data_IF_693968813313
#
_entry.id   IF_693968813313
#
_cell.length_a   1.000
_cell.length_b   1.000
_cell.length_c   1.000
_cell.angle_alpha   90.00
_cell.angle_beta   90.00
_cell.angle_gamma   90.00
#
_symmetry.space_group_name_H-M   'P 1'
#
loop_
_entity.id
_entity.type
_entity.pdbx_description
1 polymer ?
#
# COMPACT_ATOMS: atom_id res chain seq x y z
N UNK A 1 -1.29 -10.94 -40.48
CA UNK A 1 -0.92 -9.77 -39.92
C UNK A 1 0.80 -9.59 -39.88
N UNK A 2 1.54 -8.85 -41.49
CA UNK A 2 2.83 -8.41 -41.49
C UNK A 2 3.18 -7.73 -40.22
N UNK A 3 4.54 -7.92 -39.62
CA UNK A 3 5.11 -7.46 -38.40
C UNK A 3 5.69 -5.85 -39.01
N UNK A 4 5.85 -5.25 -38.80
CA UNK A 4 6.61 -3.67 -39.14
C UNK A 4 7.92 -4.26 -38.96
N UNK A 5 9.12 -3.43 -40.08
CA UNK A 5 10.73 -3.58 -40.00
C UNK A 5 10.91 -2.99 -38.32
N UNK A 6 10.25 -1.98 -37.72
CA UNK A 6 10.52 -1.95 -36.50
C UNK A 6 10.61 -2.78 -35.21
N UNK A 7 9.32 -3.39 -35.29
CA UNK A 7 9.40 -4.53 -34.48
C UNK A 7 9.88 -5.48 -34.77
N UNK A 8 10.48 -6.05 -36.25
CA UNK A 8 11.84 -6.92 -36.00
C UNK A 8 13.04 -6.29 -35.72
N UNK A 9 13.56 -4.98 -35.90
CA UNK A 9 14.51 -4.44 -35.35
C UNK A 9 14.68 -4.97 -33.40
N UNK A 10 13.44 -4.44 -33.27
CA UNK A 10 13.60 -4.55 -31.60
C UNK A 10 13.30 -5.46 -31.40
N UNK A 11 12.80 -6.85 -31.74
CA UNK A 11 12.94 -8.34 -31.84
C UNK A 11 14.44 -8.82 -31.37
N UNK A 12 15.38 -8.64 -32.11
CA UNK A 12 16.58 -8.90 -32.60
C UNK A 12 17.25 -8.57 -31.65
N UNK A 13 16.95 -6.93 -30.87
CA UNK A 13 17.72 -6.39 -29.74
C UNK A 13 17.40 -6.63 -28.63
N UNK A 14 16.55 -7.24 -28.74
CA UNK A 14 16.52 -7.94 -27.07
C UNK A 14 17.22 -9.32 -27.30
N UNK A 15 16.53 -10.22 -28.22
CA UNK A 15 17.42 -11.73 -28.53
C UNK A 15 19.26 -11.31 -28.57
N UNK A 16 20.09 -10.14 -28.86
CA UNK A 16 20.98 -10.31 -29.04
C UNK A 16 21.54 -9.81 -27.53
N UNK A 17 20.78 -9.23 -27.10
CA UNK A 17 21.09 -8.59 -25.71
C UNK A 17 20.77 -9.69 -24.77
N UNK A 18 19.83 -10.24 -24.57
CA UNK A 18 19.33 -11.62 -23.21
C UNK A 18 19.43 -12.84 -23.75
N UNK A 19 19.57 -13.04 -24.74
CA UNK A 19 19.87 -14.34 -25.86
C UNK A 19 18.08 -15.05 -25.78
N UNK A 20 17.12 -13.95 -25.13
CA UNK A 20 15.12 -14.52 -25.04
C UNK A 20 14.81 -13.44 -25.17
N UNK A 21 13.33 -13.69 -25.87
CA UNK A 21 12.50 -12.56 -25.54
C UNK A 21 11.17 -12.88 -23.83
N UNK A 22 11.58 -13.64 -23.73
CA UNK A 22 11.07 -13.72 -22.10
C UNK A 22 12.19 -13.10 -21.29
N UNK A 23 11.53 -11.72 -21.10
CA UNK A 23 12.30 -10.59 -20.27
C UNK A 23 11.53 -9.99 -19.65
N UNK A 24 11.52 -9.54 -18.28
CA UNK A 24 10.70 -8.41 -17.79
C UNK A 24 9.43 -7.46 -18.44
N UNK A 25 8.32 -7.21 -18.41
CA UNK A 25 7.67 -6.58 -18.90
C UNK A 25 8.18 -5.23 -18.60
N UNK A 26 9.01 -4.55 -17.60
CA UNK A 26 8.93 -3.27 -17.21
C UNK A 26 10.21 -2.92 -18.10
N UNK A 27 10.58 -3.98 -18.37
CA UNK A 27 12.06 -3.89 -19.36
C UNK A 27 12.18 -2.72 -20.48
N UNK A 28 12.60 -1.98 -20.74
CA UNK A 28 12.40 -0.41 -21.54
C UNK A 28 12.53 -0.82 -22.89
N UNK A 29 12.58 -2.13 -23.69
CA UNK A 29 12.88 -2.65 -24.86
C UNK A 29 11.39 -3.58 -24.78
N UNK A 30 10.89 -3.93 -23.62
CA UNK A 30 9.54 -4.62 -24.12
C UNK A 30 8.90 -3.66 -24.15
N UNK A 31 8.83 -2.85 -23.54
CA UNK A 31 7.74 -1.54 -23.28
C UNK A 31 7.25 -0.73 -24.85
N UNK A 32 9.16 -0.84 -25.22
CA UNK A 32 8.81 -0.32 -26.48
C UNK A 32 8.20 -1.15 -27.56
N UNK A 33 8.62 -2.30 -27.66
CA UNK A 33 7.89 -3.72 -28.47
C UNK A 33 6.72 -3.65 -28.20
N UNK A 34 5.94 -3.75 -27.09
CA UNK A 34 4.66 -3.66 -27.35
C UNK A 34 3.85 -2.50 -28.33
N UNK A 35 4.40 -1.01 -27.27
CA UNK A 35 4.04 -0.18 -27.83
C UNK A 35 4.16 -0.25 -29.45
N UNK A 36 4.98 -0.29 -30.54
CA UNK A 36 5.12 -0.26 -31.64
C UNK A 36 4.36 -1.91 -32.44
N UNK A 37 4.24 -2.54 -31.56
CA UNK A 37 3.38 -4.13 -32.09
C UNK A 37 1.47 -3.67 -31.86
N UNK A 38 1.37 -2.29 -31.58
CA UNK A 38 0.23 -2.21 -31.16
C UNK A 38 -0.20 -2.44 -29.82
N UNK A 39 0.18 -3.26 -29.33
CA UNK A 39 0.35 -3.69 -27.84
C UNK A 39 0.24 -2.86 -27.05
N UNK A 40 0.07 -1.32 -27.10
CA UNK A 40 -0.50 -0.55 -26.48
C UNK A 40 -1.32 -1.26 -25.35
N UNK A 41 -0.69 -1.47 -23.97
CA UNK A 41 -1.65 -2.02 -22.78
C UNK A 41 -2.41 -0.55 -23.19
N UNK A 42 -3.14 -0.15 -24.34
CA UNK A 42 -4.42 0.09 -24.12
C UNK A 42 -5.40 0.00 -22.60
N UNK A 43 -5.52 1.28 -22.12
CA UNK A 43 -5.98 1.43 -21.02
C UNK A 43 -7.69 0.96 -21.43
N UNK A 44 -7.83 -0.65 -21.11
CA UNK A 44 -9.72 -1.12 -20.73
C UNK A 44 -9.64 -0.62 -19.59
N UNK A 45 -10.30 0.39 -19.37
CA UNK A 45 -11.11 1.03 -18.31
C UNK A 45 -11.53 -0.30 -17.60
N UNK A 46 -11.10 -0.68 -16.62
CA UNK A 46 -12.39 -1.87 -16.30
C UNK A 46 -13.67 -1.34 -15.19
N UNK A 47 -15.08 -1.85 -15.43
CA UNK A 47 -15.97 -1.69 -14.25
C UNK A 47 -15.26 -0.85 -13.01
N UNK A 48 -14.62 -2.17 -12.60
CA UNK A 48 -14.29 -2.50 -11.39
C UNK A 48 -13.05 -1.13 -10.85
N UNK A 49 -12.63 -0.54 -11.70
CA UNK A 49 -11.65 0.23 -11.48
C UNK A 49 -11.81 1.14 -10.65
N UNK A 50 -13.10 2.05 -10.39
CA UNK A 50 -13.80 2.99 -9.57
C UNK A 50 -14.28 2.31 -8.13
N UNK A 51 -14.15 1.45 -8.00
CA UNK A 51 -14.20 0.73 -6.95
C UNK A 51 -12.94 0.12 -5.82
N UNK A 52 -12.08 -0.71 -6.73
CA UNK A 52 -10.59 -0.64 -6.41
C UNK A 52 -10.59 0.77 -5.90
N UNK A 53 -10.23 1.99 -6.44
CA UNK A 53 -9.73 3.09 -6.15
C UNK A 53 -10.66 4.00 -5.03
N UNK A 54 -11.91 3.59 -4.28
CA UNK A 54 -13.04 4.34 -3.95
C UNK A 54 -12.42 3.35 -2.38
N UNK A 55 -12.12 1.91 -2.21
CA UNK A 55 -11.57 1.19 -1.55
C UNK A 55 -9.89 1.35 -0.84
N UNK A 56 -9.33 1.91 -1.98
CA UNK A 56 -8.01 2.09 -1.24
C UNK A 56 -7.79 3.58 -0.92
N UNK A 57 -8.93 4.45 -1.08
CA UNK A 57 -8.99 5.83 -0.76
C UNK A 57 -9.30 5.68 0.57
N UNK A 58 -10.38 4.70 1.32
CA UNK A 58 -10.89 4.23 1.92
C UNK A 58 -10.04 3.71 3.29
N UNK A 59 -9.09 3.20 2.75
CA UNK A 59 -7.31 3.09 3.16
C UNK A 59 -7.55 1.00 3.46
N UNK A 60 -8.17 0.80 2.64
CA UNK A 60 -8.27 -1.18 2.40
C UNK A 60 -6.97 -1.28 1.80
N UNK A 61 -6.41 -2.51 2.14
CA UNK A 61 -5.12 -2.65 1.60
C UNK A 61 -5.85 -3.74 0.35
N UNK A 62 -4.56 -4.56 -0.90
CA UNK A 62 -4.98 -4.91 -1.65
C UNK A 62 -5.78 -6.30 -1.24
N UNK A 63 -5.16 -6.94 -0.50
CA UNK A 63 -5.84 -8.46 -0.30
C UNK A 63 -7.31 -8.09 -0.03
N UNK A 64 -7.43 -7.12 1.26
CA UNK A 64 -9.04 -6.70 1.40
C UNK A 64 -9.71 -6.23 -0.07
N UNK A 65 -9.43 -5.79 -0.58
CA UNK A 65 -9.65 -5.11 -2.04
C UNK A 65 -9.91 -6.41 -2.86
N UNK A 66 -9.13 -7.53 -3.04
CA UNK A 66 -9.41 -8.81 -3.81
C UNK A 66 -10.55 -9.09 -3.15
N UNK A 67 -10.16 -9.26 -2.31
CA UNK A 67 -11.89 -10.39 -1.27
C UNK A 67 -12.68 -9.32 -1.76
N UNK A 68 -13.07 -8.15 -1.99
CA UNK A 68 -14.13 -7.44 -1.63
C UNK A 68 -14.71 -7.35 -3.24
N UNK A 69 -14.10 -7.33 -4.61
CA UNK A 69 -13.98 -7.24 -5.73
C UNK A 69 -14.26 -8.47 -6.41
N UNK A 70 -13.46 -9.05 -5.84
CA UNK A 70 -13.61 -11.03 -6.80
C UNK A 70 -12.08 -10.90 -7.55
N UNK A 71 -10.94 -9.94 -7.65
CA UNK A 71 -10.58 -9.59 -8.35
C UNK A 71 -8.62 -10.16 -7.40
N UNK A 72 -7.83 -10.54 -8.34
CA UNK A 72 -6.37 -10.83 -7.74
C UNK A 72 -5.63 -9.40 -6.89
N UNK A 73 -5.08 -9.40 -5.90
CA UNK A 73 -4.27 -8.60 -5.34
C UNK A 73 -3.42 -7.78 -6.11
N UNK A 74 -2.47 -8.66 -7.46
CA UNK A 74 -1.40 -7.85 -8.28
C UNK A 74 -2.84 -6.94 -9.49
N UNK A 75 -3.97 -7.11 -9.63
CA UNK A 75 -4.70 -6.28 -10.40
C UNK A 75 -5.05 -5.44 -9.70
N UNK A 76 -5.61 -5.59 -8.60
CA UNK A 76 -5.81 -3.71 -7.99
C UNK A 76 -4.56 -2.96 -7.28
N UNK A 77 -3.08 -3.62 -7.26
CA UNK A 77 -2.41 -2.96 -7.20
C UNK A 77 -1.73 -2.28 -8.48
N UNK A 78 -1.67 -2.87 -9.86
CA UNK A 78 -1.74 -2.52 -11.23
C UNK A 78 -2.62 -1.37 -11.49
N UNK A 79 -4.20 -1.43 -11.10
CA UNK A 79 -5.00 -0.30 -11.20
C UNK A 79 -4.47 0.88 -10.35
N UNK A 80 -4.04 0.14 -9.18
CA UNK A 80 -3.70 1.53 -7.83
C UNK A 80 -2.53 2.20 -8.35
N UNK A 81 -1.54 1.84 -9.32
CA UNK A 81 -0.06 2.58 -9.77
C UNK A 81 -0.47 3.32 -10.78
N UNK A 82 -1.52 2.66 -11.55
CA UNK A 82 -2.09 3.07 -13.08
C UNK A 82 -2.58 4.76 -12.82
N UNK A 83 -3.67 4.62 -11.59
CA UNK A 83 -4.24 6.16 -10.76
C UNK A 83 -3.83 7.03 -9.82
N UNK A 84 -1.98 6.35 -10.04
CA UNK A 84 -1.24 7.50 -9.14
C UNK A 84 -1.78 7.19 -7.43
N UNK A 85 -2.56 6.16 -7.33
CA UNK A 85 -2.76 5.89 -5.63
C UNK A 85 -2.36 4.94 -5.19
N UNK A 86 -1.85 5.33 -3.91
CA UNK A 86 -1.56 3.93 -2.34
C UNK A 86 -1.92 3.61 -1.50
N UNK A 87 -2.01 2.79 -1.13
CA UNK A 87 -3.26 2.45 -0.25
C UNK A 87 -2.51 2.59 0.77
N UNK A 88 -3.22 3.62 1.82
CA UNK A 88 -2.95 4.12 3.11
C UNK A 88 -2.44 3.02 4.16
N UNK A 89 -1.87 2.97 5.39
CA UNK A 89 -1.52 2.14 6.16
C UNK A 89 -3.08 2.35 7.13
N UNK A 90 -3.10 0.96 7.42
CA UNK A 90 -3.98 0.31 8.46
C UNK A 90 -3.23 -0.01 9.83
N UNK A 91 -4.09 0.96 10.77
CA UNK A 91 -3.81 1.23 12.16
C UNK A 91 -4.44 -0.73 12.85
N UNK A 92 -2.95 -1.12 13.69
CA UNK A 92 -3.24 -2.11 14.05
C UNK A 92 -4.19 -1.80 15.52
N UNK A 93 -3.53 -0.66 16.07
CA UNK A 93 -3.46 -0.66 17.90
C UNK A 93 -4.49 0.40 18.00
N UNK A 94 -5.02 0.75 19.41
CA UNK A 94 -5.95 1.95 19.47
C UNK A 94 -4.92 2.18 21.02
N UNK A 95 -4.65 3.53 21.22
CA UNK A 95 -3.63 4.01 22.60
C UNK A 95 -4.69 4.62 23.46
N UNK A 96 -5.22 4.94 24.27
CA UNK A 96 -5.91 5.67 25.28
C UNK A 96 -5.32 6.37 26.19
N UNK A 97 -4.25 7.53 26.07
CA UNK A 97 -3.73 8.07 27.40
C UNK A 97 -4.24 9.04 28.24
N UNK A 98 -4.66 8.29 29.56
CA UNK A 98 -4.85 8.98 30.53
C UNK A 98 -5.55 10.38 30.45
N UNK A 99 -7.00 10.44 30.32
CA UNK A 99 -7.59 11.85 29.89
C UNK A 99 -7.39 12.08 28.47
N UNK A 100 -6.44 11.47 27.40
CA UNK A 100 -6.64 12.55 26.61
C UNK A 100 -7.49 11.59 25.33
N UNK A 101 -7.53 12.23 24.18
CA UNK A 101 -8.48 11.45 23.09
C UNK A 101 -8.06 10.07 22.87
N UNK A 102 -8.31 9.51 21.99
CA UNK A 102 -7.42 8.05 21.37
C UNK A 102 -6.69 8.06 20.33
N UNK A 103 -6.06 7.55 20.38
CA UNK A 103 -4.66 7.73 19.21
C UNK A 103 -4.47 6.41 18.56
N UNK A 104 -4.71 6.11 17.09
CA UNK A 104 -4.60 5.19 16.30
C UNK A 104 -3.31 5.16 15.87
N UNK A 105 -2.32 3.46 16.06
CA UNK A 105 -1.47 3.36 15.80
C UNK A 105 -1.26 2.37 15.06
N UNK A 106 -0.18 2.38 13.77
CA UNK A 106 -0.18 1.77 12.83
C UNK A 106 0.89 0.17 13.04
N UNK A 107 2.00 1.08 13.77
CA UNK A 107 2.83 0.09 14.62
C UNK A 107 3.19 -0.14 15.79
N UNK A 108 3.34 -1.20 16.77
CA UNK A 108 3.98 -1.03 18.12
C UNK A 108 5.32 -0.29 18.55
N UNK A 109 6.04 0.20 16.95
CA UNK A 109 7.28 0.78 17.36
C UNK A 109 7.07 2.20 17.47
N UNK A 110 5.50 2.79 16.86
CA UNK A 110 4.83 3.91 17.20
C UNK A 110 4.63 3.93 19.32
N UNK A 111 4.97 3.04 19.79
CA UNK A 111 5.00 2.90 21.17
C UNK A 111 6.15 4.05 22.18
N UNK A 112 6.98 4.08 21.44
CA UNK A 112 8.70 4.87 21.48
C UNK A 112 8.35 6.26 21.38
N UNK A 113 6.66 7.06 20.41
CA UNK A 113 6.40 8.37 21.16
C UNK A 113 6.26 8.69 22.76
N UNK A 114 5.90 7.26 23.16
CA UNK A 114 5.76 7.53 24.85
C UNK A 114 6.82 6.67 25.46
N UNK A 115 7.76 7.06 24.93
CA UNK A 115 9.32 6.69 25.84
C UNK A 115 9.32 5.21 26.05
N UNK A 116 8.49 4.09 25.09
CA UNK A 116 8.34 3.03 24.98
C UNK A 116 9.16 2.03 23.88
N UNK A 117 10.49 1.51 24.53
CA UNK A 117 11.08 0.91 23.28
C UNK A 117 11.35 -0.52 23.23
N UNK A 118 10.94 -1.18 22.11
CA UNK A 118 11.16 -2.67 21.75
C UNK A 118 12.21 -3.54 22.52
N UNK A 119 13.09 -3.25 23.22
CA UNK A 119 14.52 -3.50 23.85
C UNK A 119 13.94 -3.94 25.16
N UNK A 120 12.79 -3.72 25.91
CA UNK A 120 11.87 -3.95 26.64
C UNK A 120 10.40 -4.84 26.65
N UNK A 121 10.66 -5.67 25.67
CA UNK A 121 9.39 -6.77 25.92
C UNK A 121 9.41 -7.75 27.76
N UNK A 122 9.84 -6.79 28.16
CA UNK A 122 9.74 -7.18 29.75
C UNK A 122 8.67 -7.23 30.34
N UNK A 123 8.26 -7.59 31.44
CA UNK A 123 7.33 -7.43 32.21
C UNK A 123 6.96 -6.01 33.06
N UNK A 124 7.77 -5.38 32.76
CA UNK A 124 8.06 -3.59 33.05
C UNK A 124 7.23 -2.74 32.30
N UNK A 125 8.11 -3.11 31.03
CA UNK A 125 6.81 -2.13 30.06
C UNK A 125 5.16 -2.35 30.08
N UNK A 126 4.60 -3.79 30.16
CA UNK A 126 3.27 -4.34 30.29
C UNK A 126 2.73 -3.23 31.60
N UNK A 127 4.14 -3.22 32.79
CA UNK A 127 2.80 -2.58 34.08
C UNK A 127 3.27 -0.93 33.95
N UNK A 128 4.31 -0.46 33.07
CA UNK A 128 4.06 1.25 32.65
C UNK A 128 2.59 1.43 32.20
N UNK A 129 2.75 0.80 30.99
CA UNK A 129 1.10 0.74 29.93
C UNK A 129 -0.39 0.34 30.96
N UNK A 130 0.10 -0.26 32.42
CA UNK A 130 -1.48 -0.47 32.72
C UNK A 130 -1.44 0.70 33.75
N UNK A 131 -0.45 1.78 33.90
CA UNK A 131 -0.40 2.87 34.94
C UNK A 131 -1.26 4.30 34.22
N UNK A 132 -0.23 3.80 32.27
CA UNK A 132 -1.06 5.69 32.37
C UNK A 132 -1.61 5.43 30.57
N UNK A 133 -1.28 4.27 29.73
CA UNK A 133 -1.56 4.02 29.14
C UNK A 133 -2.77 2.37 28.19
N UNK A 134 -3.41 2.89 27.97
CA UNK A 134 -4.13 1.32 27.49
C UNK A 134 -3.99 0.95 26.08
N UNK A 135 -4.03 0.49 25.51
CA UNK A 135 -3.04 -0.02 24.14
C UNK A 135 -4.38 -1.18 23.76
N UNK A 136 -5.22 -0.81 23.17
CA UNK A 136 -5.82 -2.06 22.49
C UNK A 136 -5.59 -2.39 21.00
N UNK A 137 -5.89 -4.03 21.26
CA UNK A 137 -5.51 -4.18 19.41
C UNK A 137 -7.25 -4.33 18.95
N UNK A 138 -7.01 -3.00 17.97
CA UNK A 138 -8.11 -2.73 16.68
C UNK A 138 -8.01 -2.80 15.83
N UNK A 139 -7.96 -3.28 14.40
CA UNK A 139 -7.95 -3.66 13.46
C UNK A 139 -8.76 -1.94 12.29
N UNK A 140 -8.42 -0.98 12.34
CA UNK A 140 -9.08 0.18 11.89
C UNK A 140 -8.46 0.89 10.77
N UNK A 141 -9.48 1.45 9.54
CA UNK A 141 -8.89 1.58 8.32
C UNK A 141 -9.16 3.16 8.25
N UNK A 142 -8.62 3.92 7.05
CA UNK A 142 -8.53 4.95 7.30
C UNK A 142 -9.92 5.53 7.09
N UNK A 143 -10.95 5.18 6.46
CA UNK A 143 -12.47 5.49 7.12
C UNK A 143 -12.98 5.39 8.46
N UNK A 144 -12.06 4.18 9.10
CA UNK A 144 -12.81 4.46 10.23
C UNK A 144 -12.36 5.83 11.59
N UNK A 145 -11.36 5.64 11.24
CA UNK A 145 -10.52 7.14 12.34
C UNK A 145 -11.59 8.29 11.86
N UNK A 146 -12.49 9.19 12.95
CA UNK A 146 -12.71 9.99 12.90
C UNK A 146 -12.36 10.93 12.22
N UNK A 147 -13.02 12.07 11.99
CA UNK A 147 -12.76 13.59 11.47
C UNK A 147 -12.23 14.37 12.56
N UNK A 148 -10.40 14.64 12.40
CA UNK A 148 -10.40 15.23 13.72
C UNK A 148 -8.77 14.47 14.72
N UNK A 149 -9.44 12.87 14.02
CA UNK A 149 -9.10 11.75 15.16
C UNK A 149 -7.08 11.83 14.92
N UNK A 150 -6.42 11.28 16.02
CA UNK A 150 -5.66 11.40 15.99
C UNK A 150 -4.49 10.17 15.81
N UNK A 151 -3.54 10.04 14.89
CA UNK A 151 -2.88 8.56 14.24
C UNK A 151 -1.60 8.65 14.58
N UNK A 152 -0.96 7.92 14.57
CA UNK A 152 0.71 7.42 13.61
C UNK A 152 0.72 6.69 12.73
N UNK A 153 1.64 6.77 11.44
CA UNK A 153 2.26 5.87 10.42
C UNK A 153 3.22 5.19 10.94
N UNK A 154 3.66 3.94 10.02
CA UNK A 154 4.43 3.07 10.26
C UNK A 154 5.99 4.26 10.19
N UNK A 155 6.49 3.72 11.03
CA UNK A 155 8.61 4.06 11.47
C UNK A 155 8.05 5.64 11.84
N UNK A 156 7.11 6.28 11.79
CA UNK A 156 7.35 7.72 12.36
C UNK A 156 6.78 7.40 14.22
N UNK A 157 7.63 7.95 14.91
CA UNK A 157 7.85 7.49 16.55
C UNK A 157 7.94 8.89 17.15
N UNK A 158 8.04 10.24 16.42
CA UNK A 158 7.93 11.58 17.11
C UNK A 158 6.67 12.40 16.56
N UNK A 159 6.20 11.98 15.94
CA UNK A 159 4.39 13.11 15.67
C UNK A 159 3.32 12.49 15.78
N UNK A 160 2.20 13.06 16.05
CA UNK A 160 1.25 12.71 16.38
C UNK A 160 0.37 13.49 14.96
N UNK A 161 -0.05 12.38 13.84
CA UNK A 161 -0.74 13.39 12.79
C UNK A 161 -2.47 13.58 13.58
N UNK A 162 -3.31 14.69 12.76
CA UNK A 162 -4.12 15.00 12.73
C UNK A 162 -5.31 14.40 11.60
N UNK A 163 -6.35 13.82 11.29
CA UNK A 163 -6.81 13.63 10.07
C UNK A 163 -7.57 14.63 9.47
N UNK A 164 -7.38 15.31 8.45
CA UNK A 164 -8.05 16.48 7.95
C UNK A 164 -9.26 15.63 7.27
#
# INVERSE_FOLDING_TARGET
MRLSQKVWDLIHKIEDKYGTLVIPDDNPLMVKLHKEMGVAQEFVKHDYDKEIIRLIKLGYNYREISAKVGHNPSACRRIAVLYGYHTRPVFKYVVNPENQPEIYLAATTNLQYFGISQSNHSNEVYKRMRKHINLITKRTHWCDIPQGGRYMVPKNNTKIFIKE
#
